data_IF_300537265678
#
_entry.id   IF_300537265678
#
_cell.length_a   1.000
_cell.length_b   1.000
_cell.length_c   1.000
_cell.angle_alpha   90.00
_cell.angle_beta   90.00
_cell.angle_gamma   90.00
#
_symmetry.space_group_name_H-M   'P 1'
#
loop_
_entity.id
_entity.type
_entity.pdbx_description
1 polymer ?
#
# COMPACT_ATOMS: atom_id res chain seq x y z
N UNK A 1 -18.93 -9.33 29.87
CA UNK A 1 -18.73 -7.87 29.59
C UNK A 1 -18.26 -6.64 30.98
N UNK A 2 -18.54 -7.26 31.91
CA UNK A 2 -18.21 -6.67 33.23
C UNK A 2 -16.62 -6.38 32.67
N UNK A 3 -15.88 -7.58 32.83
CA UNK A 3 -14.41 -8.13 33.18
C UNK A 3 -13.55 -7.24 31.81
N UNK A 4 -14.55 -7.14 30.57
CA UNK A 4 -13.93 -6.59 29.67
C UNK A 4 -13.73 -4.81 29.98
N UNK A 5 -15.06 -4.35 30.57
CA UNK A 5 -15.02 -2.84 30.93
C UNK A 5 -13.86 -2.76 32.24
N UNK A 6 -13.97 -3.32 33.13
CA UNK A 6 -12.89 -2.93 34.16
C UNK A 6 -11.33 -3.35 33.77
N UNK A 7 -10.96 -4.07 32.35
CA UNK A 7 -9.58 -4.10 31.87
C UNK A 7 -9.47 -2.86 30.89
N UNK A 8 -10.61 -2.54 30.54
CA UNK A 8 -10.67 -1.33 29.17
C UNK A 8 -10.50 -0.24 30.57
N UNK A 9 -10.57 -0.22 31.18
CA UNK A 9 -10.75 1.48 32.34
C UNK A 9 -9.33 1.16 32.96
N UNK A 10 -8.75 -0.04 32.73
CA UNK A 10 -7.46 -0.07 33.80
C UNK A 10 -6.16 0.39 32.48
N UNK A 11 -6.35 -0.35 30.82
CA UNK A 11 -5.69 0.05 30.40
C UNK A 11 -6.25 1.51 29.69
N UNK A 12 -6.88 2.26 29.80
CA UNK A 12 -7.08 3.47 29.47
C UNK A 12 -5.81 4.35 30.57
N UNK A 13 -6.65 4.01 31.88
CA UNK A 13 -5.93 4.04 33.19
C UNK A 13 -4.55 4.71 32.96
N UNK A 14 -4.04 3.74 32.79
CA UNK A 14 -2.61 2.99 32.46
C UNK A 14 -2.04 3.78 31.58
N UNK A 15 -2.38 4.19 30.36
CA UNK A 15 -2.17 4.74 29.15
C UNK A 15 -1.89 6.14 29.76
N UNK A 16 -3.07 6.83 29.92
CA UNK A 16 -3.27 8.12 30.31
C UNK A 16 -1.89 8.60 31.42
N UNK A 17 -1.61 7.43 32.17
CA UNK A 17 -0.58 7.84 33.43
C UNK A 17 0.52 7.82 32.81
N UNK A 18 0.72 6.73 31.99
CA UNK A 18 2.71 6.89 31.29
C UNK A 18 2.67 7.74 30.14
N UNK A 19 1.28 8.42 29.55
CA UNK A 19 1.26 9.41 28.79
C UNK A 19 1.75 11.00 29.66
N UNK A 20 1.32 11.03 30.90
CA UNK A 20 1.52 12.05 31.61
C UNK A 20 3.04 11.84 32.91
N UNK A 21 3.35 10.75 32.62
CA UNK A 21 4.86 10.25 32.77
C UNK A 21 6.18 10.94 31.34
N UNK A 22 5.17 10.78 30.42
CA UNK A 22 5.99 11.17 29.63
C UNK A 22 7.20 9.90 28.79
N UNK A 23 6.12 8.73 29.21
CA UNK A 23 6.92 7.48 28.44
C UNK A 23 5.96 6.81 26.70
N UNK A 24 5.88 7.80 26.41
CA UNK A 24 5.40 8.05 24.89
C UNK A 24 6.74 7.79 24.30
N UNK A 25 6.38 6.73 23.13
CA UNK A 25 7.17 6.22 22.15
C UNK A 25 6.99 7.87 21.22
N UNK A 26 8.55 9.18 20.80
CA UNK A 26 8.19 9.53 20.58
C UNK A 26 9.02 9.47 18.66
N UNK A 27 8.46 9.70 17.74
CA UNK A 27 9.17 9.80 16.53
C UNK A 27 9.06 10.89 16.45
N UNK A 28 10.83 11.28 15.57
CA UNK A 28 11.42 12.57 14.96
C UNK A 28 11.04 13.11 13.46
N UNK A 29 10.39 11.78 12.64
CA UNK A 29 10.11 11.86 11.49
C UNK A 29 8.47 12.54 11.53
N UNK A 30 7.79 11.77 12.25
CA UNK A 30 6.38 12.55 12.76
C UNK A 30 6.01 13.70 13.33
N UNK A 31 7.02 14.30 14.07
CA UNK A 31 7.69 14.98 14.39
C UNK A 31 7.62 16.53 13.61
N UNK A 32 8.55 15.64 13.08
CA UNK A 32 8.86 16.85 11.64
C UNK A 32 7.48 16.86 10.51
N UNK A 33 6.86 16.29 10.25
CA UNK A 33 5.87 15.99 9.53
C UNK A 33 6.19 15.68 8.29
N UNK A 34 6.54 14.32 8.15
CA UNK A 34 7.82 14.00 7.06
C UNK A 34 7.77 12.60 7.18
N UNK A 35 6.79 11.84 7.25
CA UNK A 35 6.61 10.12 7.19
C UNK A 35 5.75 10.18 5.73
N UNK A 36 5.86 11.10 5.56
CA UNK A 36 4.98 10.70 3.59
C UNK A 36 5.32 10.83 2.37
N UNK A 37 6.49 11.92 3.00
CA UNK A 37 7.41 12.81 1.80
C UNK A 37 8.73 12.30 1.22
N UNK A 38 8.38 11.48 0.11
CA UNK A 38 9.45 10.54 -0.96
C UNK A 38 11.09 11.36 -0.93
N UNK A 39 10.93 12.28 -1.09
CA UNK A 39 12.14 13.21 -0.78
C UNK A 39 12.85 13.40 0.93
N UNK A 40 12.58 13.28 1.73
CA UNK A 40 12.94 13.15 2.83
C UNK A 40 13.69 11.58 3.08
N UNK A 41 12.47 10.71 2.54
CA UNK A 41 13.22 9.72 3.00
C UNK A 41 14.33 9.34 1.91
N UNK A 42 14.21 9.74 1.04
CA UNK A 42 15.40 10.12 -0.31
C UNK A 42 16.87 10.34 0.81
N UNK A 43 17.03 11.42 1.02
CA UNK A 43 17.58 12.13 1.66
C UNK A 43 18.32 11.30 2.70
N UNK A 44 17.31 11.05 3.81
CA UNK A 44 17.89 9.98 4.83
C UNK A 44 18.60 8.78 4.30
N UNK A 45 18.07 8.11 3.17
CA UNK A 45 18.50 6.72 2.84
C UNK A 45 20.05 7.13 2.41
N UNK A 46 19.89 8.28 0.96
CA UNK A 46 21.55 8.92 0.57
C UNK A 46 22.02 8.83 1.68
N UNK A 47 21.81 9.82 3.02
CA UNK A 47 22.66 10.21 4.14
C UNK A 47 23.09 9.43 4.63
N UNK A 48 22.44 8.34 5.14
CA UNK A 48 23.26 6.88 5.47
C UNK A 48 24.38 6.26 4.69
N UNK A 49 23.81 6.36 3.12
CA UNK A 49 24.84 5.51 2.05
C UNK A 49 25.86 6.38 2.01
N UNK A 50 25.80 7.56 2.07
CA UNK A 50 27.36 8.37 1.75
C UNK A 50 27.90 8.27 3.14
N UNK A 51 29.44 7.31 2.28
CA UNK A 51 30.38 7.05 4.00
C UNK A 51 31.53 8.52 3.97
N UNK A 52 30.73 9.75 3.09
CA UNK A 52 31.57 11.02 3.41
C UNK A 52 30.70 11.84 4.67
N UNK A 53 29.35 11.64 4.27
CA UNK A 53 28.35 12.44 5.71
C UNK A 53 28.66 11.87 6.80
N UNK A 54 28.64 13.33 7.52
CA UNK A 54 28.73 13.59 8.90
C UNK A 54 28.06 12.22 9.82
N UNK A 55 27.49 11.48 10.01
CA UNK A 55 27.23 10.73 10.71
C UNK A 55 28.59 9.44 10.92
N UNK A 56 29.80 9.21 10.12
CA UNK A 56 30.86 8.90 9.92
C UNK A 56 30.97 6.90 10.13
N UNK A 57 30.14 6.85 9.74
CA UNK A 57 29.84 5.66 9.92
C UNK A 57 29.72 4.39 8.25
N UNK A 58 31.02 4.36 8.15
CA UNK A 58 31.59 3.73 6.58
C UNK A 58 30.47 1.77 6.80
N UNK A 59 29.95 1.38 7.89
CA UNK A 59 29.34 0.14 7.74
C UNK A 59 28.02 0.41 7.37
N UNK A 60 27.51 1.72 7.24
CA UNK A 60 26.35 1.84 6.76
C UNK A 60 26.08 1.56 4.81
N UNK A 61 26.91 2.27 4.38
CA UNK A 61 27.31 1.77 3.11
C UNK A 61 27.74 0.41 2.87
N UNK A 62 28.49 -0.49 3.34
CA UNK A 62 28.91 -1.41 3.44
C UNK A 62 28.09 -2.64 3.77
N UNK A 63 26.87 -2.31 4.59
CA UNK A 63 26.30 -3.14 4.55
C UNK A 63 24.90 -3.36 3.28
N UNK A 64 25.31 -1.62 2.79
CA UNK A 64 24.26 -1.80 1.52
C UNK A 64 24.63 -2.14 0.52
N UNK A 65 25.86 -1.92 0.10
CA UNK A 65 26.42 -2.64 -0.70
C UNK A 65 26.57 -4.58 -0.84
N UNK A 66 26.82 -5.23 0.45
CA UNK A 66 26.93 -5.97 0.70
C UNK A 66 25.67 -6.40 0.19
N UNK A 67 24.37 -6.04 0.67
CA UNK A 67 23.11 -6.27 0.03
C UNK A 67 22.76 -6.34 -1.16
N UNK A 68 23.01 -5.55 -1.80
CA UNK A 68 22.94 -5.14 -2.86
C UNK A 68 23.54 -6.24 -3.62
N UNK A 69 24.74 -6.04 -3.24
CA UNK A 69 25.69 -7.78 -4.41
C UNK A 69 24.85 -8.31 -4.43
N UNK A 70 24.29 -9.37 -3.06
CA UNK A 70 23.24 -10.47 -3.28
C UNK A 70 22.42 -10.53 -4.15
N UNK A 71 21.54 -9.42 -3.96
CA UNK A 71 20.30 -9.16 -4.92
C UNK A 71 20.12 -8.85 -6.11
N UNK A 72 21.43 -8.18 -6.74
CA UNK A 72 21.08 -7.91 -8.16
C UNK A 72 22.23 -8.58 -9.61
N UNK A 73 21.68 -8.99 -10.07
CA UNK A 73 22.34 -9.78 -11.16
C UNK A 73 23.40 -8.96 -12.39
N UNK A 74 24.41 -8.01 -11.81
CA UNK A 74 24.65 -7.19 -12.40
C UNK A 74 26.13 -7.13 -11.90
N UNK A 75 26.74 -7.70 -13.05
CA UNK A 75 28.63 -8.51 -13.05
C UNK A 75 29.57 -7.27 -12.31
N UNK A 76 29.15 -6.02 -12.54
CA UNK A 76 29.87 -4.71 -12.68
C UNK A 76 29.43 -4.44 -11.34
N UNK A 77 28.28 -4.43 -10.66
CA UNK A 77 28.17 -3.73 -9.38
C UNK A 77 28.05 -4.88 -7.83
N UNK A 78 29.07 -6.04 -8.38
CA UNK A 78 29.08 -7.35 -7.53
C UNK A 78 30.45 -7.18 -6.36
N UNK A 79 31.38 -6.56 -7.20
CA UNK A 79 32.36 -6.19 -6.04
C UNK A 79 32.56 -5.12 -5.82
N UNK A 80 31.45 -4.02 -5.23
CA UNK A 80 32.11 -2.72 -4.88
C UNK A 80 31.90 -2.78 -3.10
N UNK A 81 33.19 -1.78 -3.33
CA UNK A 81 33.52 -1.66 -1.93
C UNK A 81 33.02 0.46 -1.58
N UNK A 82 33.03 0.37 0.19
CA UNK A 82 32.39 1.84 0.22
C UNK A 82 33.92 2.89 -0.59
N UNK A 83 34.80 2.18 -0.86
CA UNK A 83 35.84 3.20 -1.11
C UNK A 83 35.62 3.70 -3.00
N UNK A 84 34.48 2.23 -3.20
CA UNK A 84 34.45 3.28 -5.01
C UNK A 84 33.29 4.12 -4.96
N UNK A 85 32.74 4.93 -3.89
CA UNK A 85 31.64 5.69 -4.10
C UNK A 85 32.71 7.41 -3.73
N UNK A 86 32.45 7.61 -4.90
CA UNK A 86 32.63 9.35 -5.35
C UNK A 86 31.32 10.36 -4.42
N UNK A 87 30.34 10.34 -4.83
CA UNK A 87 29.36 10.79 -4.13
C UNK A 87 28.09 10.50 -3.91
N UNK A 88 27.14 10.76 -2.94
CA UNK A 88 25.64 10.38 -3.03
C UNK A 88 25.02 11.73 -3.15
N UNK A 89 24.01 12.20 -4.33
CA UNK A 89 23.63 12.95 -4.02
C UNK A 89 22.11 12.90 -4.03
N UNK A 90 21.21 13.59 -3.64
CA UNK A 90 19.83 13.55 -3.97
C UNK A 90 19.44 14.67 -4.74
N UNK A 91 18.11 14.15 -5.08
CA UNK A 91 17.63 15.49 -5.87
C UNK A 91 18.26 15.63 -6.89
N UNK A 92 19.49 14.68 -7.84
CA UNK A 92 21.00 15.35 -8.77
C UNK A 92 19.72 15.99 -9.88
N UNK A 93 20.66 17.31 -10.35
CA UNK A 93 20.33 17.71 -11.33
C UNK A 93 20.40 17.30 -12.94
N UNK A 94 19.33 16.40 -13.75
CA UNK A 94 19.50 16.26 -14.77
C UNK A 94 18.68 17.37 -15.61
N UNK A 95 18.54 16.87 -16.86
CA UNK A 95 18.26 18.08 -18.51
C UNK A 95 17.05 18.49 -17.79
N UNK A 96 16.58 19.25 -18.21
CA UNK A 96 15.17 19.92 -18.17
C UNK A 96 14.28 19.98 -16.73
N UNK A 97 15.15 20.40 -15.88
CA UNK A 97 14.59 20.70 -14.34
C UNK A 97 14.16 19.09 -13.61
N UNK A 98 14.66 18.11 -14.45
CA UNK A 98 14.36 16.62 -13.69
C UNK A 98 15.43 16.44 -12.69
N UNK A 99 15.20 15.85 -11.56
CA UNK A 99 16.03 15.39 -10.69
C UNK A 99 15.82 14.27 -10.14
N UNK A 100 16.97 13.40 -10.17
CA UNK A 100 16.82 12.01 -9.64
C UNK A 100 16.75 11.75 -8.06
N UNK A 101 15.56 10.88 -7.78
CA UNK A 101 16.13 11.15 -6.11
C UNK A 101 17.35 11.01 -5.37
N UNK A 102 17.77 9.70 -5.57
CA UNK A 102 19.17 9.60 -5.57
C UNK A 102 19.92 9.01 -6.46
N UNK A 103 21.49 9.56 -6.36
CA UNK A 103 22.40 9.26 -7.67
C UNK A 103 23.56 8.73 -6.77
N UNK A 104 23.65 8.00 -6.91
CA UNK A 104 25.20 7.27 -6.06
C UNK A 104 26.66 7.24 -7.31
N UNK A 105 27.48 7.96 -7.58
CA UNK A 105 28.54 8.28 -8.40
C UNK A 105 29.51 7.58 -7.85
N UNK A 106 30.17 6.72 -8.67
CA UNK A 106 31.25 5.67 -8.31
C UNK A 106 32.42 6.25 -9.26
N UNK A 107 33.99 6.73 -8.57
CA UNK A 107 34.88 7.00 -9.47
C UNK A 107 35.65 6.53 -10.31
N UNK A 108 35.06 5.10 -10.71
CA UNK A 108 35.26 4.86 -12.07
C UNK A 108 34.27 4.87 -12.56
N UNK A 109 33.22 6.35 -12.37
CA UNK A 109 32.19 6.27 -13.74
C UNK A 109 31.40 5.37 -13.92
N UNK A 110 30.57 4.65 -12.94
CA UNK A 110 29.39 4.17 -13.00
C UNK A 110 29.01 4.51 -11.94
N UNK A 111 27.58 4.16 -12.25
CA UNK A 111 26.54 5.06 -11.96
C UNK A 111 24.66 3.84 -11.17
N UNK A 112 24.85 4.43 -10.18
CA UNK A 112 23.53 3.66 -9.40
C UNK A 112 22.58 4.69 -9.72
N UNK A 113 21.48 5.36 -10.18
CA UNK A 113 20.36 5.70 -9.98
C UNK A 113 19.17 4.48 -8.87
N UNK A 114 18.44 5.59 -8.02
CA UNK A 114 17.16 4.89 -6.85
C UNK A 114 16.81 5.93 -7.12
N UNK A 115 15.23 5.28 -8.00
CA UNK A 115 14.24 6.02 -8.03
C UNK A 115 12.90 6.17 -6.92
N UNK A 116 12.73 6.80 -6.21
CA UNK A 116 11.71 6.31 -4.57
C UNK A 116 10.61 6.92 -4.78
N UNK A 117 9.58 5.92 -5.15
CA UNK A 117 7.86 5.76 -5.14
C UNK A 117 7.35 5.04 -3.54
N UNK A 118 7.28 6.29 -3.06
CA UNK A 118 5.75 5.99 -1.61
C UNK A 118 4.67 5.77 -2.37
N UNK A 119 4.28 7.17 -3.01
CA UNK A 119 3.15 7.79 -3.15
C UNK A 119 3.11 8.61 -4.45
N UNK A 120 3.43 8.80 -4.66
CA UNK A 120 3.77 9.63 -6.35
C UNK A 120 3.65 9.01 -7.35
N UNK A 121 2.90 8.92 -8.56
CA UNK A 121 2.64 8.36 -9.74
C UNK A 121 4.21 9.18 -10.27
N UNK A 122 4.54 7.88 -11.72
CA UNK A 122 5.29 8.30 -12.39
C UNK A 122 5.03 9.68 -13.31
N UNK A 123 6.52 10.17 -13.31
CA UNK A 123 6.57 11.40 -14.04
C UNK A 123 6.96 11.22 -15.70
N UNK A 124 6.13 11.33 -16.76
CA UNK A 124 6.42 11.27 -17.93
C UNK A 124 8.20 10.48 -18.65
N UNK A 125 8.15 9.95 -19.29
CA UNK A 125 9.80 9.57 -19.68
C UNK A 125 10.82 9.78 -18.58
N UNK A 126 10.79 9.25 -16.90
CA UNK A 126 11.04 10.08 -15.89
C UNK A 126 12.59 9.59 -15.85
N UNK A 127 12.66 7.92 -16.14
CA UNK A 127 13.73 6.86 -15.84
C UNK A 127 14.54 7.30 -17.69
N UNK A 128 13.81 7.16 -18.31
CA UNK A 128 14.31 7.41 -19.93
C UNK A 128 15.18 8.84 -19.91
N UNK A 129 14.72 9.63 -18.99
CA UNK A 129 15.96 10.46 -19.20
C UNK A 129 16.61 10.81 -18.48
N UNK A 130 16.98 10.09 -17.46
CA UNK A 130 17.94 10.11 -16.33
C UNK A 130 19.13 9.13 -16.37
N UNK A 131 18.73 8.02 -17.46
CA UNK A 131 19.70 6.81 -18.57
C UNK A 131 20.28 7.56 -19.20
N UNK A 132 19.32 8.33 -20.08
CA UNK A 132 19.86 9.07 -21.31
C UNK A 132 20.65 10.22 -20.99
N UNK A 133 20.74 11.13 -19.90
CA UNK A 133 21.86 11.96 -19.25
C UNK A 133 23.41 11.17 -19.09
N UNK A 134 23.28 10.13 -18.11
CA UNK A 134 24.19 9.67 -17.55
C UNK A 134 25.13 9.03 -18.45
N UNK A 135 23.95 7.92 -19.82
CA UNK A 135 24.88 7.37 -20.89
C UNK A 135 25.30 9.06 -21.28
N UNK A 136 24.83 9.96 -21.57
CA UNK A 136 26.16 10.94 -22.61
C UNK A 136 27.40 11.44 -21.18
N UNK A 137 27.15 10.70 -20.32
CA UNK A 137 28.54 11.48 -19.05
C UNK A 137 29.99 10.25 -19.61
N UNK A 138 28.82 9.08 -19.52
CA UNK A 138 30.38 7.95 -20.17
C UNK A 138 30.98 7.83 -21.14
N UNK A 139 32.16 7.56 -21.22
CA UNK A 139 33.55 7.86 -22.14
C UNK A 139 32.92 7.06 -23.49
N UNK A 140 32.94 5.60 -23.43
CA UNK A 140 32.45 4.59 -23.67
C UNK A 140 31.52 4.41 -24.23
N UNK A 141 31.30 4.57 -25.33
CA UNK A 141 29.75 4.11 -25.90
C UNK A 141 29.22 2.48 -26.32
N UNK A 142 30.12 1.84 -26.28
CA UNK A 142 30.03 0.19 -26.69
C UNK A 142 29.57 -0.64 -26.03
N UNK A 143 29.75 -0.10 -24.51
CA UNK A 143 29.50 -0.58 -23.60
C UNK A 143 28.84 0.02 -22.15
N UNK A 144 28.13 1.14 -22.09
CA UNK A 144 27.81 2.39 -21.00
C UNK A 144 26.85 1.86 -20.30
N UNK A 145 25.86 0.83 -20.79
CA UNK A 145 25.09 0.53 -20.28
C UNK A 145 25.01 -0.76 -19.34
N UNK A 146 26.40 -1.09 -19.22
CA UNK A 146 27.30 -1.93 -18.21
C UNK A 146 27.46 -1.08 -16.71
N UNK A 147 27.72 -0.04 -17.01
CA UNK A 147 28.05 1.36 -15.91
C UNK A 147 27.07 1.74 -15.15
N UNK A 148 25.73 1.58 -15.92
CA UNK A 148 24.29 2.27 -14.91
C UNK A 148 23.41 0.82 -14.42
N UNK A 149 23.14 0.95 -12.96
CA UNK A 149 22.26 0.30 -12.56
C UNK A 149 21.45 1.31 -12.15
N UNK A 150 19.86 1.42 -12.30
CA UNK A 150 18.34 1.47 -12.26
C UNK A 150 17.58 0.76 -11.58
N UNK A 151 17.80 1.41 -10.22
CA UNK A 151 17.06 0.95 -9.20
C UNK A 151 15.49 1.68 -8.59
N UNK A 152 14.36 0.62 -9.09
CA UNK A 152 13.10 1.91 -8.65
C UNK A 152 12.55 0.90 -7.50
N UNK A 153 12.27 2.05 -6.35
CA UNK A 153 12.07 1.46 -5.02
C UNK A 153 10.97 2.36 -4.72
N UNK A 154 10.37 0.88 -4.41
CA UNK A 154 8.63 0.91 -4.58
C UNK A 154 8.13 0.35 -3.03
N UNK A 155 7.04 0.61 -2.64
CA UNK A 155 6.26 -0.09 -1.40
C UNK A 155 5.95 -1.10 -1.87
N UNK A 156 5.53 -1.62 -2.66
CA UNK A 156 4.87 -2.68 -3.27
C UNK A 156 5.91 -3.18 -3.83
N UNK A 157 6.46 -4.73 -3.25
CA UNK A 157 7.38 -5.58 -4.06
C UNK A 157 7.27 -5.59 -5.48
N UNK A 158 6.35 -5.72 -5.94
CA UNK A 158 5.55 -6.33 -7.37
C UNK A 158 5.34 -5.40 -8.41
N UNK A 159 5.33 -3.91 -8.27
CA UNK A 159 5.15 -2.75 -8.81
C UNK A 159 6.48 -2.42 -9.97
N UNK A 160 6.37 -2.12 -10.58
CA UNK A 160 7.53 -1.86 -11.88
C UNK A 160 7.03 -0.47 -12.30
N UNK A 161 8.15 0.36 -12.63
CA UNK A 161 7.65 1.47 -13.31
C UNK A 161 6.80 1.28 -14.66
N UNK A 162 5.89 2.52 -14.95
CA UNK A 162 4.82 2.21 -15.81
C UNK A 162 5.51 2.54 -17.08
N UNK A 163 4.96 2.39 -17.77
CA UNK A 163 5.78 2.96 -19.46
C UNK A 163 5.58 4.32 -19.27
N UNK A 164 5.00 5.35 -18.64
CA UNK A 164 4.98 6.65 -18.93
C UNK A 164 6.18 7.29 -18.15
N UNK A 165 6.76 6.54 -17.72
CA UNK A 165 8.45 6.68 -16.92
C UNK A 165 9.23 6.30 -18.18
N UNK A 166 9.25 5.07 -18.12
CA UNK A 166 9.84 4.41 -19.19
C UNK A 166 9.81 4.93 -21.04
N UNK A 167 8.85 5.74 -20.93
CA UNK A 167 8.52 6.98 -22.04
C UNK A 167 7.07 5.67 -23.09
N UNK A 168 6.27 6.77 -23.40
CA UNK A 168 5.13 5.67 -24.26
C UNK A 168 5.51 5.46 -25.80
N UNK A 169 6.24 6.88 -26.54
CA UNK A 169 6.75 6.59 -28.08
C UNK A 169 8.53 5.90 -27.91
N UNK A 170 8.75 5.18 -28.38
CA UNK A 170 9.93 4.40 -28.36
C UNK A 170 10.62 3.86 -27.14
N UNK A 171 9.50 3.67 -26.02
CA UNK A 171 10.13 3.43 -24.66
C UNK A 171 10.86 2.31 -24.50
N UNK A 172 11.42 3.00 -23.13
CA UNK A 172 11.85 1.45 -22.73
C UNK A 172 11.13 0.38 -22.13
N UNK A 173 11.75 -0.93 -21.93
CA UNK A 173 10.98 -1.49 -21.97
C UNK A 173 12.15 -2.72 -20.43
N UNK A 174 11.82 -3.05 -19.53
CA UNK A 174 12.18 -4.04 -18.90
C UNK A 174 12.45 -5.56 -19.28
N UNK A 175 13.24 -6.22 -18.93
CA UNK A 175 13.35 -7.75 -19.25
C UNK A 175 14.70 -8.42 -18.82
N UNK A 176 14.43 -9.27 -18.13
CA UNK A 176 15.32 -9.94 -17.35
C UNK A 176 16.30 -9.33 -16.30
N UNK A 177 16.14 -8.49 -15.69
CA UNK A 177 16.64 -7.60 -14.89
C UNK A 177 17.85 -6.27 -15.93
N UNK A 178 17.23 -5.54 -16.83
CA UNK A 178 17.50 -5.17 -17.66
C UNK A 178 16.86 -4.12 -18.59
N UNK A 179 16.66 -3.08 -18.67
CA UNK A 179 16.36 -1.73 -19.65
C UNK A 179 17.02 -1.66 -20.79
N UNK A 180 15.64 -2.34 -21.62
CA UNK A 180 15.99 -2.15 -23.44
C UNK A 180 15.55 -0.89 -23.85
N UNK A 181 16.15 -0.24 -25.12
CA UNK A 181 15.64 0.84 -25.39
C UNK A 181 14.30 0.22 -26.63
N UNK A 182 13.76 0.71 -27.34
CA UNK A 182 13.05 0.25 -28.71
C UNK A 182 13.70 -0.36 -29.76
N UNK A 183 14.69 -0.13 -29.89
CA UNK A 183 16.02 -1.72 -30.89
C UNK A 183 16.54 -2.76 -30.19
N UNK A 184 15.92 -2.91 -28.95
CA UNK A 184 16.33 -4.00 -28.27
C UNK A 184 17.90 -3.67 -27.75
N UNK A 185 18.71 -2.59 -27.92
CA UNK A 185 19.62 -2.19 -27.48
C UNK A 185 19.44 -2.06 -25.33
N UNK A 186 20.31 -2.65 -25.23
CA UNK A 186 20.42 -2.88 -23.33
C UNK A 186 21.25 -1.10 -23.16
N UNK A 187 20.41 -0.83 -22.54
CA UNK A 187 20.53 0.49 -21.38
C UNK A 187 21.16 1.10 -20.18
N UNK A 188 20.53 0.15 -19.55
CA UNK A 188 21.49 -0.16 -18.20
C UNK A 188 21.01 -1.80 -17.36
N UNK A 189 21.90 -1.68 -16.38
CA UNK A 189 21.03 -3.28 -15.13
C UNK A 189 19.87 -2.31 -14.97
N UNK A 190 18.88 -3.62 -13.83
CA UNK A 190 17.72 -2.65 -13.79
C UNK A 190 17.46 -3.84 -12.02
N UNK A 191 17.33 -3.35 -11.18
CA UNK A 191 16.60 -3.69 -9.74
C UNK A 191 15.81 -3.33 -9.44
N UNK A 192 14.47 -3.72 -8.98
CA UNK A 192 13.30 -3.84 -8.26
C UNK A 192 13.75 -3.46 -7.01
N UNK A 193 13.58 -2.98 -6.61
CA UNK A 193 13.71 -2.73 -4.72
C UNK A 193 12.20 -2.50 -4.31
N UNK A 194 12.28 -2.67 -2.81
CA UNK A 194 11.07 -2.68 -2.12
C UNK A 194 12.00 -2.23 -0.85
N UNK A 195 11.07 -1.68 -0.05
CA UNK A 195 11.07 -0.88 1.54
C UNK A 195 11.46 -1.89 2.79
N UNK A 196 10.97 -3.44 2.54
CA UNK A 196 11.17 -4.26 3.15
C UNK A 196 12.57 -4.60 2.42
N UNK A 197 13.31 -4.78 1.80
CA UNK A 197 14.51 -4.36 1.65
C UNK A 197 15.42 -3.31 2.17
N UNK A 198 15.06 -1.85 2.19
CA UNK A 198 15.44 -1.05 3.32
C UNK A 198 15.27 -1.49 4.26
N UNK A 199 14.19 -1.88 5.01
CA UNK A 199 13.79 -2.50 6.55
C UNK A 199 14.81 -3.16 6.92
N UNK A 200 15.22 -4.86 6.11
CA UNK A 200 16.46 -5.40 5.96
C UNK A 200 17.52 -4.97 6.14
N UNK A 201 17.81 -4.07 5.22
CA UNK A 201 19.27 -3.19 5.42
C UNK A 201 19.49 -2.52 6.52
N UNK A 202 18.56 -1.95 7.35
CA UNK A 202 18.43 -0.74 8.30
C UNK A 202 18.54 -1.89 9.54
N UNK A 203 18.11 -3.26 9.05
CA UNK A 203 18.03 -4.00 10.86
C UNK A 203 19.70 -4.85 10.87
N UNK A 204 20.30 -4.84 9.51
CA UNK A 204 21.57 -5.26 9.36
C UNK A 204 22.71 -4.05 9.81
N UNK A 205 22.60 -3.06 9.56
CA UNK A 205 22.89 -1.85 10.10
C UNK A 205 23.03 -1.81 12.05
N UNK A 206 21.46 -1.77 12.21
CA UNK A 206 21.21 -1.51 13.96
C UNK A 206 22.19 -2.92 14.80
N UNK A 207 21.75 -4.66 13.26
CA UNK A 207 22.82 -5.62 14.51
C UNK A 207 24.00 -5.74 14.49
N UNK A 208 24.84 -5.02 13.34
CA UNK A 208 26.47 -4.76 13.45
C UNK A 208 26.83 -3.73 14.41
N UNK A 209 26.05 -2.18 14.65
CA UNK A 209 26.03 -1.71 15.50
C UNK A 209 26.05 -2.26 17.21
N UNK A 210 24.82 -3.07 17.28
CA UNK A 210 24.69 -3.58 18.53
C UNK A 210 25.78 -4.60 19.46
N UNK A 211 26.05 -5.10 17.72
CA UNK A 211 27.49 -6.90 18.01
C UNK A 211 28.75 -5.98 18.61
N UNK A 212 29.11 -4.83 17.99
CA UNK A 212 30.12 -3.94 18.21
C UNK A 212 30.44 -3.50 19.73
N UNK A 213 28.94 -3.18 20.50
CA UNK A 213 28.38 -2.67 21.42
C UNK A 213 28.71 -3.87 22.51
N UNK A 214 28.74 -4.97 22.47
CA UNK A 214 28.26 -5.75 23.52
C UNK A 214 29.49 -6.52 23.53
N UNK A 215 30.27 -6.71 22.51
CA UNK A 215 31.82 -7.44 22.19
C UNK A 215 33.01 -5.88 22.85
N UNK A 216 32.50 -4.80 23.53
CA UNK A 216 32.98 -3.54 23.59
C UNK A 216 34.30 -3.63 22.49
N UNK A 217 33.66 -3.14 21.38
CA UNK A 217 35.11 -2.81 20.31
C UNK A 217 34.27 -1.48 19.99
N UNK A 218 33.54 -0.51 21.04
CA UNK A 218 33.57 0.69 21.03
C UNK A 218 34.40 1.49 22.32
N UNK A 219 35.07 2.13 22.25
CA UNK A 219 35.62 3.06 23.76
C UNK A 219 34.51 3.77 24.32
N UNK A 220 34.96 3.44 25.42
CA UNK A 220 34.18 3.95 26.76
C UNK A 220 33.25 5.64 26.12
N UNK A 221 34.29 6.53 25.72
CA UNK A 221 33.83 7.96 25.63
C UNK A 221 32.87 7.99 24.16
N UNK A 222 32.56 6.78 23.47
CA UNK A 222 31.57 6.80 22.38
C UNK A 222 30.53 5.71 22.58
N UNK A 223 30.33 5.73 23.71
CA UNK A 223 28.89 4.21 23.76
C UNK A 223 27.47 4.64 23.54
N UNK A 224 27.37 6.11 24.11
CA UNK A 224 26.44 7.05 24.06
C UNK A 224 25.79 7.59 22.35
N UNK A 225 27.16 7.67 21.28
CA UNK A 225 27.23 7.78 20.51
C UNK A 225 26.37 6.60 19.62
N UNK A 226 27.66 5.52 20.02
CA UNK A 226 26.65 4.72 19.26
C UNK A 226 25.25 4.48 19.76
N UNK A 227 24.60 4.42 21.31
CA UNK A 227 23.20 4.34 21.40
C UNK A 227 22.79 5.11 20.76
N UNK A 228 22.65 6.27 20.63
CA UNK A 228 21.99 7.70 19.42
C UNK A 228 21.89 7.37 18.01
N UNK A 229 22.97 6.09 17.66
CA UNK A 229 23.19 5.96 15.88
C UNK A 229 22.00 4.66 15.99
N UNK A 230 22.03 4.04 17.07
CA UNK A 230 21.19 2.75 17.18
C UNK A 230 19.78 3.69 16.98
N UNK A 231 19.33 4.05 18.22
CA UNK A 231 18.25 5.01 18.24
C UNK A 231 17.43 5.79 16.93
N UNK A 232 18.68 6.11 16.38
CA UNK A 232 17.73 6.74 15.10
C UNK A 232 17.50 6.12 14.19
N UNK A 233 18.46 4.75 13.53
CA UNK A 233 17.87 3.81 12.82
C UNK A 233 16.73 3.26 13.60
N UNK A 234 16.60 2.90 14.91
CA UNK A 234 14.91 2.25 15.58
C UNK A 234 13.92 3.17 14.87
N UNK A 235 14.03 4.60 14.88
CA UNK A 235 12.79 5.31 14.32
C UNK A 235 12.75 5.55 13.69
N UNK A 236 13.69 5.11 12.24
CA UNK A 236 13.36 4.65 10.87
C UNK A 236 12.93 3.59 10.25
N UNK A 237 13.30 2.91 11.12
CA UNK A 237 12.82 1.45 11.32
C UNK A 237 11.17 1.57 11.73
N UNK A 238 10.93 1.94 12.49
CA UNK A 238 9.24 2.19 13.35
C UNK A 238 8.33 3.00 12.23
N UNK A 239 9.02 3.87 11.68
CA UNK A 239 8.39 4.67 10.47
C UNK A 239 8.28 3.52 9.22
N UNK A 240 9.42 2.43 8.89
CA UNK A 240 9.68 1.38 7.71
C UNK A 240 8.36 0.37 7.82
N UNK A 241 8.61 0.46 9.18
CA UNK A 241 7.09 -0.65 9.36
C UNK A 241 5.34 -0.43 8.85
N UNK A 242 5.35 0.87 9.44
CA UNK A 242 4.41 1.38 8.88
C UNK A 242 3.82 1.48 7.26
N UNK A 243 4.99 1.59 6.43
CA UNK A 243 4.41 1.31 4.98
C UNK A 243 4.62 0.07 4.31
N UNK A 244 5.13 -0.96 5.44
CA UNK A 244 4.84 -2.31 5.22
C UNK A 244 3.81 -2.82 6.03
N UNK A 245 3.09 -2.38 6.78
CA UNK A 245 1.92 -3.06 7.46
C UNK A 245 0.84 -2.07 6.81
N UNK A 246 1.11 -1.09 6.47
CA UNK A 246 -0.31 -0.28 7.09
C UNK A 246 -0.80 0.11 8.15
N UNK A 247 -0.03 -0.60 9.44
CA UNK A 247 -0.63 -0.31 10.86
C UNK A 247 0.41 0.92 11.84
N UNK A 248 0.25 2.15 11.12
CA UNK A 248 0.14 3.37 12.37
C UNK A 248 0.03 2.60 13.76
N UNK A 249 1.44 1.91 14.52
CA UNK A 249 1.04 1.61 15.89
C UNK A 249 1.55 2.94 16.26
N UNK A 250 0.75 4.16 16.10
CA UNK A 250 1.00 4.75 17.53
C UNK A 250 0.90 3.66 18.22
N UNK A 251 1.61 3.49 19.90
CA UNK A 251 1.32 2.97 20.98
C UNK A 251 -0.06 3.46 21.73
N UNK A 252 -1.02 2.89 20.74
CA UNK A 252 -2.25 3.35 21.76
C UNK A 252 -2.75 1.97 22.33
N UNK A 253 -2.46 2.03 23.62
CA UNK A 253 -2.55 0.52 24.33
C UNK A 253 -4.18 0.37 24.20
N UNK A 254 -5.27 1.28 24.37
CA UNK A 254 -6.55 1.20 24.66
C UNK A 254 -7.03 0.76 23.05
N UNK A 255 -6.46 1.22 21.91
CA UNK A 255 -6.73 1.17 20.33
C UNK A 255 -6.71 -0.31 20.25
N UNK A 256 -5.58 -1.05 20.79
CA UNK A 256 -4.77 -2.25 20.32
C UNK A 256 -6.13 -3.23 21.52
N UNK A 257 -6.35 -2.78 22.58
CA UNK A 257 -7.44 -3.69 23.33
C UNK A 257 -8.30 -3.88 23.15
N UNK A 258 -9.17 -2.82 22.31
CA UNK A 258 -10.12 -2.69 21.90
C UNK A 258 -10.37 -3.65 20.24
N UNK A 259 -9.23 -3.69 19.23
CA UNK A 259 -8.87 -4.29 17.94
C UNK A 259 -8.81 -5.89 18.84
N UNK A 260 -8.11 -6.07 20.20
CA UNK A 260 -8.58 -7.48 20.33
C UNK A 260 -9.72 -8.36 20.87
N UNK A 261 -10.74 -7.07 21.19
CA UNK A 261 -11.81 -8.14 21.72
C UNK A 261 -13.25 -6.63 20.95
N UNK A 262 -13.00 -6.72 18.93
CA UNK A 262 -14.12 -6.65 18.55
C UNK A 262 -15.52 -6.45 18.92
N UNK A 263 -15.69 -7.66 19.17
CA UNK A 263 -17.38 -8.16 19.28
C UNK A 263 -17.77 -7.28 20.88
N UNK A 264 -17.33 -7.42 21.44
CA UNK A 264 -17.42 -6.15 22.80
C UNK A 264 -17.18 -5.26 22.85
N UNK A 265 -16.33 -4.79 22.05
CA UNK A 265 -16.24 -3.09 21.68
C UNK A 265 -17.54 -2.74 21.01
N UNK A 266 -17.81 -3.47 19.79
CA UNK A 266 -18.97 -3.38 18.77
C UNK A 266 -19.98 -3.13 19.81
N UNK A 267 -20.29 -4.02 20.91
CA UNK A 267 -21.30 -4.16 21.58
C UNK A 267 -21.46 -3.26 22.69
N UNK A 268 -20.56 -2.41 22.94
CA UNK A 268 -20.55 -1.48 24.05
C UNK A 268 -20.75 -0.16 22.68
N UNK A 269 -20.23 0.10 21.96
CA UNK A 269 -20.55 1.40 20.95
C UNK A 269 -22.08 1.75 20.71
N UNK A 270 -22.91 0.40 19.90
CA UNK A 270 -24.09 0.23 19.29
C UNK A 270 -25.09 0.82 20.18
N UNK A 271 -25.36 2.13 19.62
CA UNK A 271 -26.44 3.16 19.85
C UNK A 271 -27.98 2.63 20.90
N UNK A 272 -28.22 1.46 20.60
CA UNK A 272 -29.36 1.00 20.94
C UNK A 272 -29.16 0.38 21.89
N UNK A 273 -28.04 -0.26 22.63
CA UNK A 273 -28.45 -0.74 24.43
C UNK A 273 -28.00 -0.28 25.14
N UNK A 274 -29.23 0.04 25.87
CA UNK A 274 -29.23 0.80 26.98
C UNK A 274 -28.05 0.17 28.23
N UNK A 275 -28.17 0.92 29.45
CA UNK A 275 -27.63 0.22 30.54
C UNK A 275 -27.92 -0.88 30.90
N UNK A 276 -29.33 -1.01 30.81
CA UNK A 276 -30.41 -2.03 31.20
C UNK A 276 -30.14 -3.33 30.17
N UNK A 277 -29.64 -3.55 29.39
CA UNK A 277 -28.85 -4.61 29.26
C UNK A 277 -27.19 -5.11 30.05
N UNK A 278 -27.22 -4.43 30.84
CA UNK A 278 -25.53 -4.61 31.64
C UNK A 278 -26.32 -4.22 32.95
N UNK A 279 -26.91 -5.39 33.50
CA UNK A 279 -27.51 -5.15 35.09
C UNK A 279 -26.87 -5.25 35.77
N UNK A 280 -25.38 -5.95 36.08
CA UNK A 280 -24.51 -6.28 36.65
C UNK A 280 -22.86 -5.27 36.37
N UNK A 281 -23.47 -4.00 35.78
CA UNK A 281 -22.21 -2.93 35.71
C UNK A 281 -22.70 -1.71 36.51
N UNK A 282 -21.41 -1.12 37.06
CA UNK A 282 -22.00 0.39 37.51
C UNK A 282 -21.98 1.44 36.45
N UNK A 283 -22.78 2.15 36.88
CA UNK A 283 -23.36 2.93 36.02
C UNK A 283 -22.08 4.19 35.15
N UNK A 284 -21.28 4.50 36.06
CA UNK A 284 -20.39 5.44 36.15
C UNK A 284 -19.12 4.21 35.49
N UNK A 285 -19.06 3.23 35.64
CA UNK A 285 -17.64 2.51 34.77
C UNK A 285 -18.23 2.31 33.17
N UNK A 286 -19.73 1.91 33.37
CA UNK A 286 -19.96 1.84 32.01
C UNK A 286 -20.15 3.16 30.98
N UNK A 287 -20.18 4.06 31.75
CA UNK A 287 -20.27 5.48 31.29
C UNK A 287 -19.16 5.95 30.42
N UNK A 288 -17.86 5.55 31.47
CA UNK A 288 -16.66 5.85 31.18
C UNK A 288 -16.10 5.13 29.95
N UNK A 289 -16.49 3.74 30.06
CA UNK A 289 -16.30 2.97 29.41
C UNK A 289 -16.83 3.26 27.62
N UNK A 290 -17.80 3.53 27.61
CA UNK A 290 -18.63 4.11 26.13
C UNK A 290 -18.23 5.02 26.24
N UNK A 291 -17.89 6.18 26.92
CA UNK A 291 -17.13 7.80 26.26
C UNK A 291 -15.89 6.94 25.53
N UNK A 292 -14.73 6.18 25.96
CA UNK A 292 -13.64 5.39 25.40
C UNK A 292 -13.80 5.24 24.35
N UNK A 293 -14.90 3.94 24.03
CA UNK A 293 -14.95 3.66 22.96
C UNK A 293 -15.32 4.33 21.70
N UNK A 294 -16.22 5.24 22.28
CA UNK A 294 -16.89 6.40 21.25
C UNK A 294 -15.60 7.55 20.55
N UNK A 295 -14.99 7.84 21.75
CA UNK A 295 -13.35 8.82 20.92
C UNK A 295 -12.77 7.77 20.25
N UNK A 296 -12.48 6.41 20.28
CA UNK A 296 -11.39 5.31 19.56
C UNK A 296 -12.39 4.77 18.15
N UNK A 297 -13.26 4.93 17.97
CA UNK A 297 -14.56 4.50 17.50
C UNK A 297 -14.00 4.40 15.87
N UNK A 298 -14.05 6.14 15.32
CA UNK A 298 -13.84 6.39 13.90
C UNK A 298 -12.60 5.61 14.05
N UNK A 299 -11.89 5.78 14.67
CA UNK A 299 -10.31 5.20 14.14
C UNK A 299 -9.93 3.77 13.85
N UNK A 300 -10.65 3.18 14.78
CA UNK A 300 -10.90 1.38 15.03
C UNK A 300 -12.03 1.11 13.37
N UNK A 301 -12.79 1.92 12.80
CA UNK A 301 -13.60 1.81 11.59
C UNK A 301 -12.32 2.03 10.60
N UNK A 302 -11.62 3.29 10.39
CA UNK A 302 -10.87 3.21 9.16
C UNK A 302 -9.81 1.56 9.00
N UNK A 303 -9.43 1.44 10.21
CA UNK A 303 -8.14 0.41 10.65
C UNK A 303 -8.74 -1.02 9.85
N UNK A 304 -9.97 -1.51 10.59
CA UNK A 304 -10.65 -2.47 9.78
C UNK A 304 -10.81 -2.52 8.30
N UNK A 305 -11.36 -1.08 7.73
CA UNK A 305 -11.80 -1.12 6.23
C UNK A 305 -10.63 -1.03 5.53
N UNK A 306 -9.83 -0.40 5.87
CA UNK A 306 -8.32 -0.25 5.50
C UNK A 306 -7.83 -1.59 5.61
N UNK A 307 -7.09 -2.48 6.21
CA UNK A 307 -7.45 -3.97 6.70
C UNK A 307 -7.99 -5.08 5.94
N UNK A 308 -9.38 -4.69 5.60
CA UNK A 308 -10.17 -5.36 4.77
C UNK A 308 -10.26 -5.17 3.22
N UNK A 309 -9.67 -4.39 3.19
CA UNK A 309 -9.78 -3.62 1.18
C UNK A 309 -7.95 -4.65 0.77
N UNK A 310 -7.00 -4.42 2.09
CA UNK A 310 -5.53 -4.54 2.02
C UNK A 310 -5.87 -6.40 1.59
N UNK A 311 -6.31 -6.85 2.21
CA UNK A 311 -6.53 -8.40 2.45
C UNK A 311 -6.88 -9.08 0.99
N UNK A 312 -8.14 -8.36 0.63
CA UNK A 312 -9.19 -8.13 -0.91
C UNK A 312 -7.85 -8.27 -2.01
N UNK A 313 -7.01 -7.46 -1.78
CA UNK A 313 -5.75 -6.93 -2.84
C UNK A 313 -5.47 -7.53 -2.79
N UNK A 314 -4.49 -8.20 -1.97
CA UNK A 314 -3.49 -9.31 -1.70
C UNK A 314 -4.28 -10.63 -2.51
N UNK A 315 -5.39 -10.80 -2.09
CA UNK A 315 -6.07 -12.28 -2.49
C UNK A 315 -6.20 -12.27 -4.11
N UNK A 316 -6.47 -10.78 -4.25
CA UNK A 316 -6.98 -10.92 -5.53
C UNK A 316 -5.92 -10.14 -6.86
N UNK A 317 -5.06 -9.94 -6.02
CA UNK A 317 -3.65 -9.49 -6.99
C UNK A 317 -3.71 -10.91 -7.92
N UNK A 318 -3.50 -12.03 -7.62
CA UNK A 318 -3.87 -12.97 -8.75
C UNK A 318 -4.90 -13.51 -8.67
N UNK A 319 -5.63 -14.04 -9.84
CA UNK A 319 -6.22 -14.46 -10.75
C UNK A 319 -7.54 -15.24 -9.64
N UNK A 320 -8.49 -15.04 -9.47
CA UNK A 320 -8.70 -15.96 -8.02
C UNK A 320 -10.47 -16.16 -9.01
N UNK A 321 -10.07 -17.72 -9.40
CA UNK A 321 -11.67 -19.02 -9.53
C UNK A 321 -12.65 -18.50 -8.54
N UNK A 322 -13.71 -17.88 -9.06
CA UNK A 322 -15.07 -17.72 -9.04
C UNK A 322 -15.95 -18.77 -9.13
N UNK A 323 -15.61 -19.77 -8.42
CA UNK A 323 -16.41 -21.15 -8.64
C UNK A 323 -16.61 -21.49 -10.27
N UNK A 324 -18.18 -21.29 -10.81
CA UNK A 324 -18.74 -21.28 -12.72
C UNK A 324 -18.52 -20.30 -13.27
N UNK A 325 -17.82 -19.11 -12.31
CA UNK A 325 -17.55 -17.44 -13.14
C UNK A 325 -16.56 -17.28 -13.73
N UNK A 326 -15.43 -18.05 -13.45
CA UNK A 326 -13.83 -17.96 -14.39
C UNK A 326 -12.98 -17.16 -13.32
N UNK A 327 -11.67 -16.78 -13.85
CA UNK A 327 -11.34 -16.43 -13.14
C UNK A 327 -11.09 -14.62 -13.06
N UNK A 328 -11.26 -14.30 -11.77
CA UNK A 328 -11.26 -12.90 -11.97
C UNK A 328 -10.13 -11.94 -10.85
N UNK A 329 -9.96 -10.62 -11.67
CA UNK A 329 -8.71 -10.09 -11.06
C UNK A 329 -9.12 -9.00 -9.84
N UNK A 330 -8.70 -8.08 -9.39
CA UNK A 330 -9.23 -7.15 -8.19
C UNK A 330 -8.39 -5.67 -7.87
N UNK A 331 -8.35 -4.50 -8.04
CA UNK A 331 -7.87 -3.26 -8.09
C UNK A 331 -8.87 -2.14 -7.45
N UNK A 332 -7.80 -1.53 -6.50
CA UNK A 332 -8.73 -0.60 -5.55
C UNK A 332 -8.61 0.70 -6.80
N UNK A 333 -9.71 1.49 -6.56
CA UNK A 333 -10.16 2.72 -7.31
C UNK A 333 -9.57 3.91 -6.57
N UNK A 334 -9.06 4.87 -7.19
CA UNK A 334 -8.70 6.28 -6.95
C UNK A 334 -10.06 6.81 -6.58
N UNK A 335 -9.64 7.83 -5.66
CA UNK A 335 -10.63 8.54 -4.72
C UNK A 335 -11.62 9.21 -5.26
N UNK A 336 -11.39 9.97 -6.24
CA UNK A 336 -11.47 10.90 -7.27
C UNK A 336 -12.80 10.62 -8.59
N UNK A 337 -13.53 9.17 -8.36
CA UNK A 337 -13.78 9.22 -9.58
C UNK A 337 -15.75 9.13 -9.32
N UNK A 338 -16.27 9.59 -9.84
CA UNK A 338 -17.48 9.69 -10.17
C UNK A 338 -18.61 8.72 -8.80
N UNK A 339 -18.39 7.40 -9.42
CA UNK A 339 -19.05 6.60 -8.81
C UNK A 339 -18.42 6.65 -7.16
N UNK A 340 -18.81 5.96 -6.01
CA UNK A 340 -18.75 5.59 -4.55
C UNK A 340 -18.07 4.36 -4.54
N UNK A 341 -17.84 3.56 -5.24
CA UNK A 341 -17.22 2.36 -5.37
C UNK A 341 -15.71 2.36 -5.07
N UNK A 342 -15.18 1.65 -4.28
CA UNK A 342 -13.89 1.72 -3.81
C UNK A 342 -12.76 0.64 -3.91
N UNK A 343 -13.25 -0.72 -4.41
CA UNK A 343 -12.94 -1.59 -4.96
C UNK A 343 -13.52 -2.10 -6.21
N UNK A 344 -12.74 -2.35 -7.41
CA UNK A 344 -13.35 -2.98 -8.22
C UNK A 344 -12.84 -4.60 -8.66
N UNK A 345 -13.52 -5.66 -8.98
CA UNK A 345 -13.76 -6.86 -9.31
C UNK A 345 -13.86 -6.75 -10.89
N UNK A 346 -12.95 -7.55 -11.80
CA UNK A 346 -13.15 -7.66 -13.24
C UNK A 346 -12.63 -9.10 -13.38
N UNK A 347 -12.89 -9.82 -14.63
CA UNK A 347 -12.95 -11.08 -15.49
C UNK A 347 -11.60 -10.98 -16.10
N UNK A 348 -10.14 -11.71 -15.64
CA UNK A 348 -9.23 -11.92 -16.22
C UNK A 348 -9.13 -12.10 -17.75
N UNK A 349 -10.37 -12.29 -18.01
CA UNK A 349 -10.04 -11.95 -19.64
C UNK A 349 -10.04 -10.57 -20.29
N UNK A 350 -10.36 -10.24 -19.57
CA UNK A 350 -10.22 -8.81 -19.83
C UNK A 350 -9.11 -7.74 -19.04
N UNK A 351 -7.98 -8.50 -18.82
CA UNK A 351 -6.96 -8.14 -18.20
C UNK A 351 -6.02 -7.12 -19.25
N UNK A 352 -5.99 -7.19 -20.74
CA UNK A 352 -5.35 -6.94 -21.23
C UNK A 352 -6.30 -5.86 -22.42
N UNK A 353 -7.49 -6.10 -22.02
CA UNK A 353 -8.36 -4.92 -22.86
C UNK A 353 -8.40 -3.48 -22.21
N UNK A 354 -7.79 -2.50 -22.76
CA UNK A 354 -7.74 -1.29 -22.20
C UNK A 354 -8.68 -0.25 -22.46
N UNK A 355 -9.81 -0.49 -23.60
CA UNK A 355 -10.78 0.31 -23.89
C UNK A 355 -12.35 0.52 -22.69
N UNK A 356 -12.42 -0.58 -23.47
CA UNK A 356 -14.11 -1.06 -22.63
C UNK A 356 -14.15 -2.82 -21.87
N UNK A 357 -14.90 -2.51 -20.10
CA UNK A 357 -14.73 -3.66 -19.21
C UNK A 357 -15.63 -3.80 -18.38
N UNK A 358 -16.75 -5.04 -18.13
CA UNK A 358 -17.37 -4.99 -17.04
C UNK A 358 -16.40 -5.24 -16.06
N UNK A 359 -16.83 -4.27 -14.48
CA UNK A 359 -16.77 -4.37 -13.61
C UNK A 359 -17.62 -4.52 -12.49
N UNK A 360 -17.17 -5.36 -10.81
CA UNK A 360 -18.18 -5.24 -9.91
C UNK A 360 -17.29 -4.26 -8.81
N UNK A 361 -18.12 -3.07 -8.62
CA UNK A 361 -17.57 -2.39 -7.25
C UNK A 361 -17.90 -2.77 -6.31
N UNK A 362 -17.21 -2.37 -4.81
CA UNK A 362 -17.63 -2.84 -3.45
C UNK A 362 -17.84 -0.88 -3.10
N UNK A 363 -18.94 -0.88 -2.76
CA UNK A 363 -19.47 0.58 -2.39
C UNK A 363 -19.67 0.46 -0.77
N UNK A 364 -19.81 1.46 -0.24
CA UNK A 364 -20.18 1.94 1.13
C UNK A 364 -20.35 3.61 1.26
N UNK A 365 -21.47 4.17 2.61
CA UNK A 365 -21.15 5.54 2.67
C UNK A 365 -19.73 5.91 3.60
N UNK A 366 -19.13 7.02 3.26
CA UNK A 366 -18.45 7.21 3.76
C UNK A 366 -18.29 7.67 5.46
N UNK A 367 -19.92 8.52 4.98
CA UNK A 367 -20.05 9.04 6.26
C UNK A 367 -20.53 7.88 7.33
N UNK A 368 -20.12 6.96 8.14
CA UNK A 368 -20.30 6.34 8.84
C UNK A 368 -20.65 4.93 8.64
N UNK A 369 -20.17 4.63 7.32
CA UNK A 369 -19.65 3.41 6.76
C UNK A 369 -21.09 2.18 6.81
N UNK A 370 -22.35 3.17 6.24
CA UNK A 370 -23.49 2.46 6.06
C UNK A 370 -23.91 2.11 4.52
N UNK A 371 -25.15 1.72 3.84
CA UNK A 371 -25.08 1.35 2.35
C UNK A 371 -23.91 0.64 2.06
N UNK A 372 -23.70 -0.65 2.42
CA UNK A 372 -22.35 -1.04 2.06
C UNK A 372 -23.50 -1.71 0.88
N UNK A 373 -22.42 -2.36 -0.34
CA UNK A 373 -22.84 -3.40 -1.12
C UNK A 373 -21.99 -3.85 -2.66
N UNK A 374 -23.12 -3.96 -3.47
CA UNK A 374 -22.10 -4.59 -4.58
C UNK A 374 -22.76 -3.78 -5.78
N UNK A 375 -21.72 -3.16 -6.96
CA UNK A 375 -22.20 -2.29 -8.56
C UNK A 375 -21.78 -3.54 -8.93
N UNK A 376 -23.28 -3.35 -10.47
CA UNK A 376 -22.06 -4.27 -11.66
C UNK A 376 -21.94 -3.26 -12.67
N UNK A 377 -21.12 -2.92 -13.31
CA UNK A 377 -20.96 -2.04 -13.99
C UNK A 377 -20.00 -2.11 -15.29
N UNK A 378 -19.85 -0.96 -16.31
CA UNK A 378 -19.32 -1.23 -17.30
C UNK A 378 -18.28 0.71 -17.32
N UNK A 379 -17.23 0.07 -17.75
CA UNK A 379 -15.55 0.78 -17.89
C UNK A 379 -15.58 1.35 -18.89
N UNK A 380 -14.83 2.48 -19.57
CA UNK A 380 -14.12 2.74 -20.69
C UNK A 380 -13.06 3.88 -20.21
N UNK A 381 -12.33 3.69 -21.14
CA UNK A 381 -10.97 4.99 -21.12
C UNK A 381 -11.52 5.73 -22.21
N UNK A 382 -11.95 5.87 -23.67
CA UNK A 382 -13.01 6.99 -23.96
C UNK A 382 -14.39 6.33 -24.55
N UNK A 383 -15.24 7.38 -24.53
CA UNK A 383 -16.62 6.83 -25.30
C UNK A 383 -16.66 6.43 -26.65
N UNK A 384 -16.74 4.96 -27.05
CA UNK A 384 -16.54 4.45 -28.45
C UNK A 384 -18.10 3.69 -28.58
N UNK A 385 -17.99 3.75 -29.86
CA UNK A 385 -19.56 2.89 -30.58
C UNK A 385 -19.80 1.37 -29.40
N UNK A 386 -18.18 0.71 -28.72
CA UNK A 386 -18.20 -0.80 -28.44
C UNK A 386 -19.10 -0.56 -26.99
N UNK A 387 -18.50 0.50 -26.39
CA UNK A 387 -19.29 1.05 -25.39
C UNK A 387 -20.59 1.72 -24.99
N UNK A 388 -21.17 2.03 -26.05
CA UNK A 388 -22.44 2.64 -26.02
C UNK A 388 -23.24 1.15 -26.28
N UNK A 389 -23.25 0.25 -27.23
CA UNK A 389 -23.52 -0.72 -27.73
C UNK A 389 -23.00 -1.75 -25.96
N UNK A 390 -22.38 -1.90 -25.14
CA UNK A 390 -22.62 -2.20 -23.70
C UNK A 390 -23.48 -1.81 -22.72
N UNK A 391 -23.45 -0.73 -22.65
CA UNK A 391 -24.85 0.32 -22.05
C UNK A 391 -26.05 0.06 -21.95
N UNK A 392 -26.33 -0.91 -23.48
CA UNK A 392 -27.74 -1.39 -24.32
C UNK A 392 -27.72 -2.62 -23.33
N UNK A 393 -27.06 -3.08 -22.62
CA UNK A 393 -26.91 -4.12 -21.90
C UNK A 393 -28.01 -4.27 -20.64
N UNK A 394 -27.83 -3.19 -20.29
CA UNK A 394 -28.24 -2.56 -18.99
C UNK A 394 -30.09 -2.15 -19.32
N UNK A 395 -30.77 -3.38 -18.92
CA UNK A 395 -32.09 -3.03 -19.41
C UNK A 395 -33.01 -2.39 -17.75
N UNK A 396 -33.87 -1.27 -18.31
CA UNK A 396 -35.00 -1.12 -16.94
C UNK A 396 -35.54 -2.80 -16.77
N UNK A 397 -35.70 -2.19 -15.13
CA UNK A 397 -36.13 -2.76 -14.33
C UNK A 397 -38.01 -2.89 -13.76
N UNK A 398 -38.80 -3.27 -14.84
CA UNK A 398 -39.90 -3.08 -14.20
C UNK A 398 -40.76 -4.03 -13.48
N UNK A 399 -41.11 -3.79 -12.18
CA UNK A 399 -41.69 -4.77 -11.19
C UNK A 399 -41.09 -4.75 -9.80
N UNK A 400 -41.31 -5.29 -9.31
CA UNK A 400 -40.56 -6.06 -8.00
C UNK A 400 -39.69 -7.13 -8.45
N UNK A 401 -38.52 -6.58 -8.65
CA UNK A 401 -37.34 -7.56 -8.86
C UNK A 401 -36.92 -8.51 -7.95
N UNK A 402 -37.05 -9.48 -8.55
CA UNK A 402 -36.86 -10.77 -7.71
C UNK A 402 -35.78 -11.04 -7.63
N UNK A 403 -34.64 -10.53 -7.64
CA UNK A 403 -33.29 -10.64 -7.46
C UNK A 403 -32.53 -9.26 -6.35
N UNK A 404 -33.56 -8.48 -6.15
CA UNK A 404 -33.15 -7.47 -5.16
C UNK A 404 -31.78 -6.09 -5.78
N UNK A 405 -32.12 -6.43 -7.24
CA UNK A 405 -31.28 -6.00 -7.95
C UNK A 405 -32.24 -4.59 -8.45
N UNK A 406 -30.95 -3.19 -8.15
CA UNK A 406 -31.51 -1.86 -8.43
C UNK A 406 -30.73 -1.31 -9.92
N UNK A 407 -31.48 -0.93 -10.69
CA UNK A 407 -31.06 -0.03 -11.67
C UNK A 407 -30.39 1.44 -11.28
N UNK A 408 -29.69 1.75 -11.77
CA UNK A 408 -29.11 3.31 -11.48
C UNK A 408 -28.38 4.16 -11.99
N UNK A 409 -28.74 4.97 -12.81
CA UNK A 409 -28.63 5.31 -14.52
C UNK A 409 -28.56 4.41 -15.38
N UNK A 410 -28.06 4.86 -16.47
CA UNK A 410 -28.22 4.04 -17.89
C UNK A 410 -27.06 3.08 -17.50
N UNK A 411 -25.96 2.59 -16.99
CA UNK A 411 -25.04 1.93 -17.01
C UNK A 411 -24.25 1.06 -15.97
N UNK A 412 -25.11 0.98 -14.84
CA UNK A 412 -24.92 0.04 -13.79
C UNK A 412 -26.09 -0.46 -12.73
N UNK A 413 -25.70 -1.65 -12.50
CA UNK A 413 -26.77 -2.07 -11.27
C UNK A 413 -26.08 -2.11 -10.10
N UNK A 414 -26.85 -2.33 -8.72
CA UNK A 414 -26.52 -1.74 -8.09
C UNK A 414 -27.55 -3.16 -6.86
N UNK A 415 -26.27 -3.99 -5.99
CA UNK A 415 -27.41 -4.67 -5.42
C UNK A 415 -26.95 -3.70 -3.47
N UNK A 416 -27.71 -3.57 -2.62
CA UNK A 416 -27.78 -2.91 -1.36
C UNK A 416 -27.77 -4.69 -0.04
N UNK A 417 -26.83 -4.90 0.56
CA UNK A 417 -27.36 -5.85 1.26
C UNK A 417 -28.30 -5.18 2.53
N UNK A 418 -29.22 -5.79 2.25
CA UNK A 418 -30.48 -5.47 2.91
C UNK A 418 -30.64 -6.39 4.08
N UNK A 419 -29.72 -8.27 3.93
CA UNK A 419 -29.82 -8.78 5.12
C UNK A 419 -28.95 -8.40 6.43
N UNK A 420 -28.04 -7.88 6.34
CA UNK A 420 -27.50 -6.96 7.46
C UNK A 420 -28.18 -6.16 8.35
N UNK A 421 -29.06 -6.45 8.94
CA UNK A 421 -30.14 -6.36 10.20
C UNK A 421 -30.14 -4.84 9.81
N UNK A 422 -31.86 -4.05 9.28
CA UNK A 422 -32.21 -3.49 9.15
C UNK A 422 -31.28 -2.06 8.73
N UNK A 423 -31.27 -1.98 7.02
CA UNK A 423 -30.89 -1.23 6.37
C UNK A 423 -30.31 0.62 6.30
N UNK A 424 -30.87 0.70 7.64
CA UNK A 424 -30.74 1.77 8.09
C UNK A 424 -29.87 2.14 9.10
N UNK A 425 -29.36 1.01 9.51
CA UNK A 425 -28.10 1.41 10.77
C UNK A 425 -26.97 2.01 10.61
N UNK A 426 -26.83 2.91 11.45
CA UNK A 426 -25.18 3.33 11.26
C UNK A 426 -24.30 2.63 11.15
N UNK A 427 -23.16 2.39 10.54
CA UNK A 427 -21.97 1.62 10.78
C UNK A 427 -21.99 0.24 10.33
N UNK A 428 -23.54 -0.42 9.50
CA UNK A 428 -23.29 -1.57 9.09
C UNK A 428 -22.05 -2.41 8.53
N UNK A 429 -21.32 -1.62 7.69
CA UNK A 429 -20.66 -2.41 7.24
C UNK A 429 -19.29 -3.06 7.90
N UNK A 430 -19.47 -1.73 8.87
CA UNK A 430 -18.36 -2.21 10.36
C UNK A 430 -19.01 -3.11 11.02
N UNK A 431 -20.16 -3.36 11.47
CA UNK A 431 -20.51 -4.58 12.02
C UNK A 431 -20.62 -6.19 11.41
N UNK A 432 -20.79 -6.09 9.98
CA UNK A 432 -20.40 -7.02 9.02
C UNK A 432 -18.83 -7.41 9.25
N UNK A 433 -17.93 -6.67 9.28
CA UNK A 433 -16.34 -6.43 9.27
C UNK A 433 -16.26 -7.28 10.57
N UNK A 434 -16.84 -6.84 11.43
CA UNK A 434 -16.40 -7.24 12.88
C UNK A 434 -17.16 -8.79 12.98
N UNK A 435 -18.45 -9.01 12.34
CA UNK A 435 -19.15 -10.57 12.86
C UNK A 435 -18.14 -11.54 12.14
N UNK A 436 -17.36 -11.01 11.09
CA UNK A 436 -16.75 -11.95 10.10
C UNK A 436 -15.38 -11.66 9.94
N UNK A 437 -14.80 -11.02 11.38
CA UNK A 437 -13.24 -10.67 11.46
C UNK A 437 -12.64 -12.26 11.17
N UNK A 438 -11.22 -11.89 10.69
CA UNK A 438 -10.28 -13.44 10.31
C UNK A 438 -11.08 -14.44 9.42
N UNK A 439 -12.19 -14.35 8.62
CA UNK A 439 -12.78 -14.84 7.89
C UNK A 439 -13.43 -14.22 6.67
N UNK A 440 -13.93 -12.99 6.88
CA UNK A 440 -14.44 -11.53 6.29
C UNK A 440 -14.07 -12.39 4.58
N UNK A 441 -12.56 -12.58 4.06
CA UNK A 441 -12.15 -12.16 2.87
C UNK A 441 -13.30 -13.65 1.84
N UNK A 442 -12.96 -15.00 2.86
CA UNK A 442 -13.81 -15.60 2.54
C UNK A 442 -15.58 -15.58 2.40
N UNK A 443 -15.98 -15.17 3.23
CA UNK A 443 -17.33 -14.80 3.55
C UNK A 443 -17.78 -13.52 2.52
N UNK A 444 -16.78 -12.75 1.92
CA UNK A 444 -17.20 -11.53 0.64
C UNK A 444 -17.00 -12.52 -0.27
N UNK A 445 -16.31 -13.62 -0.55
CA UNK A 445 -15.90 -14.22 -1.93
C UNK A 445 -17.36 -14.74 -2.01
N UNK A 446 -18.15 -15.57 -1.14
CA UNK A 446 -19.33 -16.03 -1.33
C UNK A 446 -20.49 -15.07 -1.49
N UNK A 447 -20.42 -13.91 -1.24
CA UNK A 447 -20.97 -12.74 -1.52
C UNK A 447 -21.06 -12.44 -2.52
N UNK A 448 -19.74 -12.10 -3.37
CA UNK A 448 -19.19 -11.85 -4.97
C UNK A 448 -19.77 -12.79 -5.65
N UNK A 449 -19.78 -14.29 -4.96
CA UNK A 449 -20.51 -15.06 -5.98
C UNK A 449 -21.98 -15.44 -5.76
N UNK A 450 -22.46 -15.01 -5.04
CA UNK A 450 -24.36 -14.94 -4.86
C UNK A 450 -24.48 -13.90 -5.66
N UNK A 451 -23.69 -12.64 -5.99
CA UNK A 451 -24.38 -11.52 -6.87
C UNK A 451 -24.20 -11.69 -8.20
N UNK A 452 -22.97 -12.43 -8.56
CA UNK A 452 -22.81 -12.88 -9.93
C UNK A 452 -24.19 -14.36 -9.93
N UNK A 453 -24.66 -14.70 -9.05
CA UNK A 453 -25.19 -16.13 -9.48
C UNK A 453 -26.67 -15.11 -9.94
N UNK A 454 -27.32 -14.21 -9.24
CA UNK A 454 -28.99 -13.48 -9.83
C UNK A 454 -28.58 -13.26 -11.36
N UNK A 455 -29.83 -13.62 -12.13
CA UNK A 455 -30.28 -13.71 -12.96
C UNK A 455 -30.16 -11.99 -13.84
N UNK A 456 -30.30 -11.46 -13.37
CA UNK A 456 -30.09 -9.40 -13.91
C UNK A 456 -28.35 -9.68 -14.09
N UNK A 457 -28.03 -10.35 -12.78
CA UNK A 457 -26.15 -9.94 -13.37
C UNK A 457 -25.45 -11.00 -14.52
N UNK A 458 -25.95 -11.96 -14.74
CA UNK A 458 -25.55 -12.88 -15.08
C UNK A 458 -26.08 -12.90 -17.10
N UNK A 459 -27.21 -12.87 -16.72
CA UNK A 459 -27.92 -12.41 -18.36
C UNK A 459 -26.81 -11.50 -19.05
N UNK A 460 -26.69 -9.97 -18.49
CA UNK A 460 -26.13 -8.86 -18.74
C UNK A 460 -24.89 -9.20 -19.23
N UNK A 461 -24.06 -9.64 -18.49
CA UNK A 461 -22.35 -10.26 -18.35
C UNK A 461 -22.25 -11.34 -19.75
N UNK A 462 -23.31 -12.36 -20.04
CA UNK A 462 -23.29 -12.78 -20.77
C UNK A 462 -23.58 -11.93 -22.18
N UNK A 463 -24.15 -10.74 -22.24
CA UNK A 463 -24.79 -10.09 -23.52
C UNK A 463 -23.39 -9.11 -23.96
N UNK A 464 -22.58 -8.51 -22.26
CA UNK A 464 -21.39 -8.06 -22.45
C UNK A 464 -20.25 -8.87 -23.04
N UNK A 465 -19.75 -9.94 -22.67
CA UNK A 465 -19.22 -10.87 -23.71
C UNK A 465 -19.40 -11.18 -24.58
N UNK A 466 -20.37 -11.11 -24.97
CA UNK A 466 -21.05 -11.35 -26.72
C UNK A 466 -20.48 -9.58 -27.48
N UNK A 467 -20.74 -8.99 -27.36
CA UNK A 467 -20.12 -7.57 -27.90
C UNK A 467 -18.29 -7.32 -27.96
N UNK A 468 -18.21 -7.41 -26.52
CA UNK A 468 -16.66 -7.36 -26.34
C UNK A 468 -15.83 -8.53 -27.09
N UNK A 469 -16.18 -9.68 -27.19
CA UNK A 469 -15.12 -11.01 -27.49
C UNK A 469 -14.32 -10.73 -27.16
N UNK A 470 -13.87 -10.41 -25.63
CA UNK A 470 -12.84 -10.34 -25.12
C UNK A 470 -11.98 -11.57 -25.56
N UNK A 471 -10.44 -10.97 -26.05
CA UNK A 471 -9.49 -12.45 -26.17
C UNK A 471 -9.48 -13.50 -25.05
N UNK A 472 -9.44 -14.61 -25.66
CA UNK A 472 -9.77 -16.02 -25.05
C UNK A 472 -8.47 -16.64 -23.93
#
# INVERSE_FOLDING_TARGET
MQDFIEELLKVSETFKNNAKKGMSDINIFEALGVEYKENYHSKFIAYLINPHADHYQELFANEFLKKLRESVQASNFKELTVQDIESVETEACVKDNRRIDILISLKDKRYIIIENKLYAKDQKNQLKDYINHLKNKIKNIDNFHENILTIYLHMDENTEPSQISLGVKNGFKIQNNFIHDSSNQTMSYYFKMDYKWIKEWINLCISTCKDKFEKNEIEKDFKEDMENVIFTLNQYKTLLKWYLTDEFEAKDDVLKFLKENLEKTMTLYKYTKNKNDFKDIEYDKYRKAKDIVKDKWDELCKELVSKFFHELKEKFEKAQSINKHGQWLGCELDENRFNYDWFDFYPEIYKDEDDVWPSIGVYFGKSKYNHFGLTFKINYLEEDEKYKQCINCFQELTGKNTDNICRHNEHYYCDKFENFSNSKEEYAFIYWLINNHGDWTAEFSKILEEFLNKETIKNTLEKINKILKPSK
#
